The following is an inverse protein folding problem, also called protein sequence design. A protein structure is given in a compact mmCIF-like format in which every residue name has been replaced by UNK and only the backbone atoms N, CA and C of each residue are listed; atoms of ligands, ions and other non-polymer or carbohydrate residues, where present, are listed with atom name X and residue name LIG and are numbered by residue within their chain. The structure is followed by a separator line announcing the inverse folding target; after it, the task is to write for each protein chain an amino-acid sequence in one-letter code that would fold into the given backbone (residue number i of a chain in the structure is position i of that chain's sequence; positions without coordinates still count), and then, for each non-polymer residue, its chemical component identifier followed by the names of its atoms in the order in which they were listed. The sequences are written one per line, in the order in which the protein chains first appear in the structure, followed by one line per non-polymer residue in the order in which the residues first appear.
data_IF_267488173376
#
_entry.id   IF_267488173376
#
_cell.length_a   1.000
_cell.length_b   1.000
_cell.length_c   1.000
_cell.angle_alpha   90.00
_cell.angle_beta   90.00
_cell.angle_gamma   90.00
#
_symmetry.space_group_name_H-M   'P 1'
#
loop_
_entity.id
_entity.type
_entity.pdbx_description
1 polymer ?
#
# COMPACT_ATOMS: atom_id res chain seq x y z
N UNK A 1 9.80 -22.10 14.23
CA UNK A 1 11.05 -22.71 13.61
C UNK A 1 10.71 -21.28 12.06
N UNK A 2 12.05 -21.40 11.95
CA UNK A 2 11.99 -20.45 10.56
C UNK A 2 12.32 -21.60 9.27
N UNK A 3 11.13 -21.27 8.03
CA UNK A 3 10.47 -22.17 7.14
C UNK A 3 11.09 -21.23 6.35
N UNK A 4 11.42 -20.26 5.98
CA UNK A 4 12.28 -19.64 4.82
C UNK A 4 12.75 -18.33 4.97
N UNK A 5 13.78 -17.57 4.07
CA UNK A 5 14.66 -16.42 4.26
C UNK A 5 14.19 -16.33 2.95
N UNK A 6 13.78 -14.90 2.76
CA UNK A 6 13.31 -14.17 1.53
C UNK A 6 14.35 -12.98 0.91
N UNK A 7 15.57 -13.30 0.67
CA UNK A 7 16.89 -12.10 0.49
C UNK A 7 16.36 -10.77 -0.62
N UNK A 8 15.82 -9.64 -0.20
CA UNK A 8 15.34 -9.12 -1.40
C UNK A 8 17.27 -8.44 -2.17
N UNK A 9 18.19 -8.39 -1.87
CA UNK A 9 19.09 -8.17 -2.36
C UNK A 9 19.60 -6.54 -2.49
N UNK A 10 18.70 -5.95 -2.14
CA UNK A 10 18.91 -4.32 -2.58
C UNK A 10 18.17 -3.47 -1.35
N UNK A 11 18.69 -2.89 -0.82
CA UNK A 11 17.99 -2.08 -0.06
C UNK A 11 17.14 -2.47 1.25
N UNK A 12 16.61 -2.12 2.18
CA UNK A 12 15.79 -2.25 3.07
C UNK A 12 14.32 -2.52 2.90
N UNK A 13 14.00 -3.49 3.46
CA UNK A 13 12.51 -4.40 3.41
C UNK A 13 11.72 -2.79 4.50
N UNK A 14 10.74 -2.33 4.12
CA UNK A 14 9.80 -1.28 5.06
C UNK A 14 8.55 -1.95 5.02
N UNK A 15 8.29 -2.76 4.01
CA UNK A 15 6.36 -3.01 4.00
C UNK A 15 6.53 -4.36 3.69
N UNK A 16 5.47 -5.43 3.75
CA UNK A 16 4.80 -6.38 3.05
C UNK A 16 3.73 -6.79 3.18
N UNK A 17 3.37 -7.60 2.52
CA UNK A 17 2.02 -8.00 1.66
C UNK A 17 1.84 -9.66 1.67
N UNK A 18 0.81 -10.42 2.12
CA UNK A 18 0.44 -11.65 1.73
C UNK A 18 -0.60 -11.88 0.76
N UNK A 19 -0.43 -12.11 -0.38
CA UNK A 19 -1.58 -11.91 -1.29
C UNK A 19 -3.14 -13.14 -0.44
N UNK A 20 -3.91 -12.13 -0.81
CA UNK A 20 -5.35 -12.88 -0.13
C UNK A 20 -5.90 -14.06 -0.81
N UNK A 21 -5.58 -14.54 -1.90
CA UNK A 21 -6.05 -15.79 -2.91
C UNK A 21 -5.20 -17.03 -3.37
N UNK A 22 -3.42 -16.53 -3.13
CA UNK A 22 -2.46 -17.72 -2.90
C UNK A 22 -1.44 -17.24 -1.75
N UNK A 23 -1.67 -18.35 -0.89
CA UNK A 23 -1.16 -18.43 0.48
C UNK A 23 0.54 -18.67 0.23
N UNK A 24 1.15 -18.73 -0.80
CA UNK A 24 2.41 -18.70 -1.72
C UNK A 24 3.00 -17.72 -2.34
N UNK A 25 1.95 -16.75 -2.32
CA UNK A 25 2.65 -15.25 -2.82
C UNK A 25 2.93 -14.15 -2.08
N UNK A 26 3.95 -13.10 -2.23
CA UNK A 26 3.84 -12.43 -0.71
C UNK A 26 4.27 -10.94 -1.89
N UNK A 27 4.16 -9.97 -1.45
CA UNK A 27 4.96 -8.86 -1.88
C UNK A 27 5.84 -8.02 -0.81
N UNK A 28 7.01 -7.63 -1.49
CA UNK A 28 7.71 -6.42 -0.28
C UNK A 28 8.10 -5.40 -0.91
N UNK A 29 8.49 -4.12 -0.33
CA UNK A 29 8.56 -3.04 -0.93
C UNK A 29 9.74 -2.13 -0.29
N UNK A 30 10.17 -1.15 -0.36
CA UNK A 30 11.43 -0.40 0.92
C UNK A 30 12.25 0.39 -0.44
N UNK A 31 13.33 0.32 0.23
CA UNK A 31 14.21 1.72 -0.14
C UNK A 31 14.75 1.27 -1.33
N UNK A 32 14.72 0.39 -2.35
CA UNK A 32 14.81 0.22 -3.56
C UNK A 32 14.03 0.87 -4.52
N UNK A 33 13.00 1.36 -4.37
CA UNK A 33 12.60 1.89 -4.99
C UNK A 33 11.84 0.78 -5.50
N UNK A 34 11.89 -0.41 -5.39
CA UNK A 34 11.22 -1.75 -6.43
C UNK A 34 10.39 -2.18 -5.37
N UNK A 35 9.05 -2.82 -6.36
CA UNK A 35 8.40 -3.87 -5.30
C UNK A 35 8.71 -5.21 -5.96
N UNK A 36 8.81 -6.55 -4.78
CA UNK A 36 9.69 -7.68 -5.05
C UNK A 36 7.93 -8.21 -4.96
N UNK A 37 7.57 -9.48 -6.38
CA UNK A 37 6.80 -10.39 -5.78
C UNK A 37 7.34 -11.95 -5.37
N UNK A 38 7.11 -12.60 -4.98
CA UNK A 38 8.01 -13.78 -3.96
C UNK A 38 6.96 -15.27 -4.00
N UNK A 39 7.64 -16.07 -4.50
CA UNK A 39 7.16 -17.34 -3.94
C UNK A 39 8.09 -17.83 -3.20
N UNK A 40 7.14 -18.25 -1.86
CA UNK A 40 7.93 -18.69 -1.14
C UNK A 40 8.09 -20.04 -1.22
N UNK A 41 7.76 -20.97 -1.91
CA UNK A 41 8.13 -22.28 -2.01
C UNK A 41 9.45 -22.42 -3.19
N UNK A 42 9.98 -21.17 -3.67
CA UNK A 42 11.34 -21.51 -4.29
C UNK A 42 11.91 -20.62 -3.68
N UNK A 43 11.32 -19.89 -2.94
CA UNK A 43 12.20 -18.49 -2.54
C UNK A 43 12.78 -17.22 -3.17
N UNK A 44 12.21 -17.48 -4.03
CA UNK A 44 12.56 -16.50 -4.95
C UNK A 44 11.89 -15.44 -5.65
N UNK A 45 12.13 -14.74 -6.68
CA UNK A 45 11.44 -13.42 -6.69
C UNK A 45 11.04 -14.20 -8.59
N UNK A 46 9.45 -13.43 -8.33
CA UNK A 46 8.38 -13.99 -9.52
C UNK A 46 8.45 -13.12 -10.16
N UNK A 47 8.51 -11.55 -9.92
CA UNK A 47 8.03 -10.57 -10.01
C UNK A 47 8.50 -8.92 -9.67
N UNK A 48 9.29 -8.26 -10.69
CA UNK A 48 9.26 -6.91 -9.95
C UNK A 48 8.72 -5.83 -10.91
N UNK A 49 8.16 -4.45 -9.75
CA UNK A 49 7.49 -3.77 -10.44
C UNK A 49 8.32 -2.68 -9.99
N UNK A 50 8.15 -1.75 -11.34
CA UNK A 50 9.30 -0.70 -10.85
C UNK A 50 8.42 0.77 -11.43
N UNK A 51 8.66 1.77 -11.51
CA UNK A 51 8.09 3.07 -11.40
C UNK A 51 7.88 4.39 -10.20
N UNK A 52 8.21 3.33 -8.68
CA UNK A 52 8.55 4.78 -8.02
C UNK A 52 9.67 5.33 -8.20
N UNK A 53 10.36 6.51 -7.38
CA UNK A 53 11.07 7.39 -7.45
C UNK A 53 12.10 7.40 -6.33
N UNK A 54 11.41 6.62 -5.44
CA UNK A 54 11.55 7.14 -3.72
C UNK A 54 11.38 5.98 -3.19
N UNK A 55 11.31 5.43 -1.44
CA UNK A 55 11.19 4.33 -0.83
C UNK A 55 9.54 3.91 -0.95
N UNK A 56 9.25 2.80 -0.94
CA UNK A 56 7.82 2.51 -0.91
C UNK A 56 7.25 1.58 0.16
N UNK A 57 6.90 2.78 0.86
CA UNK A 57 6.32 2.72 2.52
C UNK A 57 5.19 1.73 2.86
N UNK A 58 3.98 1.27 1.95
CA UNK A 58 3.31 0.17 2.58
C UNK A 58 2.72 -0.22 1.39
N UNK A 59 2.18 -1.48 0.92
CA UNK A 59 1.51 -2.01 0.23
C UNK A 59 -0.02 -2.36 0.96
N UNK A 60 -0.60 -3.10 -0.27
CA UNK A 60 -2.04 -3.55 0.21
C UNK A 60 -2.70 -4.30 -0.92
N UNK A 61 -2.98 -5.40 -1.17
CA UNK A 61 -3.52 -6.10 -2.03
C UNK A 61 -4.58 -5.63 -2.37
N UNK A 62 -5.52 -5.56 -3.23
CA UNK A 62 -6.66 -5.65 -4.27
C UNK A 62 -7.75 -6.93 -3.64
N UNK A 63 -8.68 -6.69 -2.82
CA UNK A 63 -9.27 -7.91 -2.61
C UNK A 63 -9.46 -9.35 -3.14
N UNK A 64 -9.30 -9.56 -4.15
CA UNK A 64 -9.44 -10.55 -5.56
C UNK A 64 -8.01 -11.19 -5.44
N UNK A 65 -7.02 -10.19 -5.10
CA UNK A 65 -5.44 -10.72 -5.81
C UNK A 65 -5.06 -9.89 -6.83
N UNK A 66 -5.32 -9.50 -7.77
CA UNK A 66 -5.60 -9.29 -9.28
C UNK A 66 -4.56 -8.25 -9.53
N UNK A 67 -4.96 -7.27 -8.65
CA UNK A 67 -3.69 -5.66 -8.30
C UNK A 67 -3.54 -5.45 -6.95
N UNK A 68 -2.25 -4.56 -7.08
CA UNK A 68 -1.98 -3.95 -5.56
C UNK A 68 -2.06 -2.47 -5.49
N UNK A 69 -1.87 -1.81 -4.45
CA UNK A 69 -1.97 -0.66 -4.06
C UNK A 69 0.05 -0.24 -3.43
N UNK A 70 0.41 0.76 -3.78
CA UNK A 70 1.75 1.44 -2.81
C UNK A 70 1.44 2.41 -2.54
N UNK A 71 2.19 2.69 -1.67
CA UNK A 71 2.28 4.74 -0.88
C UNK A 71 3.70 4.71 -0.72
N UNK A 72 4.07 5.70 -1.82
CA UNK A 72 5.77 5.99 -1.40
C UNK A 72 5.91 7.35 -0.85
N UNK A 73 7.19 7.56 -0.87
CA UNK A 73 7.87 8.85 -0.22
C UNK A 73 7.97 9.61 -1.77
N UNK A 74 8.22 9.37 -3.05
CA UNK A 74 7.71 10.12 -4.46
C UNK A 74 6.19 10.68 -3.79
N UNK A 75 5.63 11.31 -2.62
CA UNK A 75 4.48 11.50 -2.58
C UNK A 75 2.98 11.08 -3.81
N UNK A 76 3.22 9.70 -4.43
CA UNK A 76 2.39 9.19 -5.35
C UNK A 76 1.98 7.60 -4.32
N UNK A 77 1.08 7.80 -4.75
CA UNK A 77 -0.03 5.74 -4.24
C UNK A 77 -0.33 5.23 -6.36
N UNK A 78 0.47 4.40 -5.92
CA UNK A 78 0.05 3.22 -7.45
C UNK A 78 -0.29 2.13 -7.38
N UNK A 79 -1.13 2.20 -8.19
CA UNK A 79 -1.96 0.95 -9.00
C UNK A 79 -1.00 0.06 -9.58
N UNK A 80 -0.79 -1.33 -9.77
CA UNK A 80 -0.10 -2.39 -10.66
C UNK A 80 -0.86 -3.67 -10.79
N UNK A 81 -0.90 -3.90 -11.87
CA UNK A 81 -1.88 -5.55 -11.96
C UNK A 81 -0.71 -6.83 -11.23
N UNK A 82 -0.96 -7.02 -10.77
CA UNK A 82 0.07 -8.30 -10.79
C UNK A 82 0.76 -9.26 -11.96
N UNK A 83 -0.78 -9.69 -12.34
CA UNK A 83 -0.63 -10.39 -13.86
C UNK A 83 0.64 -9.99 -15.00
N UNK A 84 -0.06 -8.59 -15.18
CA UNK A 84 1.04 -7.97 -16.51
C UNK A 84 2.28 -7.43 -16.37
N UNK A 85 2.15 -7.18 -14.79
CA UNK A 85 3.20 -5.98 -13.89
C UNK A 85 3.35 -4.79 -14.40
N UNK A 86 2.18 -3.81 -14.82
CA UNK A 86 1.99 -3.14 -15.54
C UNK A 86 1.33 -1.99 -14.36
N UNK A 87 1.63 -0.59 -14.17
CA UNK A 87 0.80 0.25 -13.38
C UNK A 87 -0.27 0.53 -14.18
N UNK A 88 -1.51 0.28 -13.49
CA UNK A 88 -2.68 0.74 -14.13
C UNK A 88 -3.32 2.46 -13.47
N UNK A 89 -2.96 2.84 -12.50
CA UNK A 89 -2.85 3.65 -11.66
C UNK A 89 -1.80 4.76 -11.25
N UNK A 90 -2.09 6.11 -11.36
CA UNK A 90 -0.80 6.97 -10.44
C UNK A 90 -1.87 8.15 -10.14
N UNK A 91 -2.45 7.91 -8.26
CA UNK A 91 -2.66 8.79 -7.60
C UNK A 91 -2.30 9.68 -6.88
N UNK A 92 -2.22 10.79 -7.50
CA UNK A 92 -1.25 12.19 -7.26
C UNK A 92 -1.88 13.02 -6.17
N UNK A 93 -1.59 13.02 -4.98
CA UNK A 93 -2.19 14.08 -3.93
C UNK A 93 -1.92 15.21 -4.54
N UNK A 94 -2.71 16.87 -4.19
CA UNK A 94 -2.46 17.98 -5.01
C UNK A 94 -1.11 18.40 -4.03
N UNK A 95 -1.08 19.55 -4.16
CA UNK A 95 0.21 20.26 -2.91
C UNK A 95 -0.51 20.68 -2.04
N UNK A 96 0.32 20.93 -1.10
CA UNK A 96 1.54 20.81 -0.60
C UNK A 96 1.97 19.16 -0.60
N UNK A 97 2.82 18.26 -1.54
CA UNK A 97 3.35 17.17 -1.93
C UNK A 97 3.94 16.98 -0.41
N UNK A 98 3.30 15.53 0.01
CA UNK A 98 4.20 15.12 1.39
C UNK A 98 4.06 13.35 0.53
N UNK A 99 5.17 12.96 1.62
CA UNK A 99 5.20 11.16 1.37
C UNK A 99 4.20 10.41 1.44
N UNK A 100 3.68 9.50 0.94
CA UNK A 100 2.77 8.53 1.33
C UNK A 100 3.05 7.66 2.04
N UNK A 101 2.55 7.53 3.20
CA UNK A 101 3.26 6.49 4.45
C UNK A 101 2.43 5.26 4.54
N UNK A 102 0.79 4.89 4.07
CA UNK A 102 0.04 4.19 4.18
C UNK A 102 -0.61 4.02 3.04
N UNK A 103 -1.06 2.59 2.96
CA UNK A 103 -2.29 2.59 1.99
C UNK A 103 -3.25 1.00 2.36
N UNK A 104 -4.86 1.44 2.44
CA UNK A 104 -5.83 0.28 2.42
C UNK A 104 -6.73 0.06 1.81
N UNK A 105 -7.41 -0.47 0.93
CA UNK A 105 -8.88 -1.07 -0.03
C UNK A 105 -9.80 -1.41 1.14
N UNK A 106 -10.79 -0.74 0.31
CA UNK A 106 -12.04 -1.30 1.08
C UNK A 106 -12.22 -2.89 0.99
N UNK A 107 -13.13 -3.34 1.59
CA UNK A 107 -13.33 -4.65 1.26
C UNK A 107 -14.60 -5.26 -0.45
N UNK A 108 -14.69 -4.37 -0.78
CA UNK A 108 -14.82 -4.44 -2.22
C UNK A 108 -14.25 -3.85 -2.85
N UNK A 109 -12.73 -3.25 -2.55
CA UNK A 109 -11.67 -2.95 -3.57
C UNK A 109 -12.16 -1.31 -4.67
N UNK A 110 -13.43 -0.85 -4.15
CA UNK A 110 -13.55 0.23 -4.77
C UNK A 110 -12.99 1.47 -4.41
N UNK A 111 -12.45 1.44 -3.13
CA UNK A 111 -11.89 2.57 -2.50
C UNK A 111 -10.49 2.04 -2.20
N UNK A 112 -9.51 3.11 -2.24
CA UNK A 112 -8.12 3.47 -2.05
C UNK A 112 -8.11 4.28 -0.82
N UNK A 113 -7.36 4.04 0.54
CA UNK A 113 -7.25 5.24 1.02
C UNK A 113 -5.66 5.24 1.52
N UNK A 114 -5.20 6.49 0.89
CA UNK A 114 -4.12 6.86 1.32
C UNK A 114 -3.67 7.75 2.40
N UNK A 115 -2.79 7.20 2.81
CA UNK A 115 -2.46 7.88 4.37
C UNK A 115 -1.21 8.82 3.95
N UNK A 116 -0.43 9.90 4.63
CA UNK A 116 0.41 10.79 4.21
C UNK A 116 1.30 11.25 5.63
N UNK A 117 2.29 11.92 5.43
CA UNK A 117 3.32 12.15 6.92
C UNK A 117 2.55 13.30 7.49
N UNK A 118 2.00 14.18 6.16
CA UNK A 118 1.15 15.33 6.65
C UNK A 118 -0.57 14.45 7.39
N UNK A 119 -1.18 14.71 8.37
CA UNK A 119 -2.13 14.26 8.99
C UNK A 119 -3.52 14.31 8.26
N UNK A 120 -3.42 13.86 7.06
CA UNK A 120 -4.23 13.62 5.86
C UNK A 120 -4.35 12.36 5.32
N UNK A 121 -5.34 12.18 5.30
CA UNK A 121 -6.09 10.89 4.14
C UNK A 121 -6.76 10.71 3.33
N UNK A 122 -6.52 10.94 2.12
CA UNK A 122 -7.20 10.89 0.93
C UNK A 122 -8.08 9.72 0.67
N UNK A 123 -9.33 9.68 0.05
CA UNK A 123 -10.08 8.67 -0.35
C UNK A 123 -10.17 8.68 -1.69
N UNK A 124 -9.78 7.70 -2.57
CA UNK A 124 -9.66 7.28 -4.21
C UNK A 124 -10.71 6.86 -4.59
N UNK A 125 -11.80 7.01 -5.93
CA UNK A 125 -12.13 5.78 -6.43
C UNK A 125 -11.22 5.17 -7.38
N UNK A 126 -11.06 3.93 -6.96
CA UNK A 126 -10.17 3.15 -7.94
C UNK A 126 -10.56 3.02 -9.37
N UNK A 127 -11.94 2.56 -9.74
CA UNK A 127 -12.06 2.58 -11.17
C UNK A 127 -12.10 3.89 -12.02
N UNK A 128 -12.56 4.80 -11.38
CA UNK A 128 -11.98 6.28 -11.97
C UNK A 128 -10.80 7.00 -11.85
N UNK A 129 -9.91 6.33 -10.56
CA UNK A 129 -8.79 7.02 -10.56
C UNK A 129 -8.83 8.99 -9.81
N UNK A 130 -9.74 8.99 -9.16
CA UNK A 130 -10.05 10.42 -8.77
C UNK A 130 -10.31 10.21 -7.55
N UNK A 131 -10.03 11.35 -6.80
CA UNK A 131 -9.85 11.65 -5.32
C UNK A 131 -11.55 11.96 -4.96
N UNK A 132 -12.11 11.18 -4.03
CA UNK A 132 -13.16 11.22 -3.59
C UNK A 132 -13.62 12.14 -2.89
N UNK A 133 -12.58 11.95 -1.40
CA UNK A 133 -12.70 13.30 0.00
C UNK A 133 -11.17 13.19 0.06
N UNK A 134 -10.93 14.09 1.09
CA UNK A 134 -9.57 14.43 2.11
C UNK A 134 -9.97 14.69 3.44
N UNK A 135 -9.68 13.50 4.73
CA UNK A 135 -10.03 13.34 5.78
C UNK A 135 -8.87 13.90 6.61
N UNK A 136 -9.11 14.48 7.78
CA UNK A 136 -8.36 14.80 8.83
C UNK A 136 -8.03 13.97 9.95
N UNK A 137 -7.14 13.04 9.81
CA UNK A 137 -6.59 11.55 10.02
C UNK A 137 -5.51 12.35 11.92
N UNK A 138 -5.74 12.83 12.46
CA UNK A 138 -4.91 13.84 13.67
C UNK A 138 -4.13 14.77 12.99
N UNK A 139 -3.09 14.90 14.01
CA UNK A 139 -2.42 16.30 14.15
C UNK A 139 -0.73 16.19 13.42
N UNK A 140 -0.55 14.57 13.12
CA UNK A 140 1.15 13.84 13.20
C UNK A 140 0.93 13.17 11.91
N UNK A 141 1.85 12.49 11.46
CA UNK A 141 2.73 11.64 10.43
C UNK A 141 1.89 10.63 10.74
N UNK A 142 0.73 9.92 9.71
CA UNK A 142 -0.29 8.75 9.90
C UNK A 142 1.01 7.76 9.41
N UNK A 143 1.00 6.61 10.13
CA UNK A 143 2.04 5.50 10.33
C UNK A 143 1.66 4.14 9.57
N UNK A 144 -0.32 4.11 9.80
CA UNK A 144 -0.60 2.72 9.24
C UNK A 144 -2.22 2.87 8.91
N UNK A 145 -2.44 1.86 7.77
CA UNK A 145 -3.80 1.93 7.90
C UNK A 145 -4.25 0.73 8.03
N UNK A 146 -5.50 0.01 8.01
CA UNK A 146 -5.76 -1.00 8.44
C UNK A 146 -7.69 -1.07 8.19
N UNK A 147 -8.00 -2.19 7.61
CA UNK A 147 -9.16 -2.81 7.24
C UNK A 147 -10.03 -3.68 7.87
N UNK A 148 -10.89 -3.65 8.54
CA UNK A 148 -11.61 -4.28 9.35
C UNK A 148 -12.14 -5.77 8.88
N UNK A 149 -11.83 -6.60 9.19
CA UNK A 149 -12.60 -7.88 8.64
C UNK A 149 -13.82 -8.53 8.05
N UNK A 150 -14.31 -7.51 8.18
CA UNK A 150 -15.93 -7.54 8.28
C UNK A 150 -16.12 -6.31 7.61
N UNK A 151 -15.36 -5.40 6.78
CA UNK A 151 -14.81 -4.53 5.40
C UNK A 151 -15.61 -3.43 6.09
N UNK A 152 -16.32 -3.04 7.27
CA UNK A 152 -16.60 -1.94 8.06
C UNK A 152 -16.28 -0.56 8.36
N UNK A 153 -15.19 -0.97 8.85
CA UNK A 153 -14.29 0.10 9.02
C UNK A 153 -12.92 0.06 8.67
N UNK A 154 -12.20 1.30 8.44
CA UNK A 154 -10.78 1.76 8.40
C UNK A 154 -10.39 2.28 9.48
N UNK A 155 -9.16 1.78 9.95
CA UNK A 155 -8.55 2.03 11.19
C UNK A 155 -7.12 3.18 10.37
N UNK A 156 -6.75 4.18 11.41
CA UNK A 156 -5.31 5.12 11.07
C UNK A 156 -4.94 5.27 12.64
N UNK A 157 -3.85 4.76 12.18
CA UNK A 157 -2.58 5.26 13.35
C UNK A 157 -2.21 6.25 13.23
N UNK A 158 -1.29 7.20 14.39
CA UNK A 158 -0.58 8.19 13.52
C UNK A 158 0.58 8.59 14.89
N UNK A 159 1.09 9.11 14.60
CA UNK A 159 2.55 9.24 15.74
C UNK A 159 1.64 10.31 16.96
N UNK A 160 0.89 10.36 16.90
CA UNK A 160 0.50 11.15 18.08
C UNK A 160 -0.39 10.37 19.58
N UNK A 161 -0.12 9.02 19.42
CA UNK A 161 -0.22 7.69 20.04
C UNK A 161 -1.78 7.55 20.01
N UNK A 162 -2.73 8.43 18.47
CA UNK A 162 -4.30 7.42 18.23
C UNK A 162 -4.42 7.05 17.33
N UNK A 163 -5.49 6.24 17.68
CA UNK A 163 -5.44 5.48 16.49
C UNK A 163 -7.48 5.90 16.02
N UNK A 164 -7.46 6.25 14.92
CA UNK A 164 -8.95 6.68 14.71
C UNK A 164 -9.58 5.14 13.55
N UNK A 165 -10.61 5.34 14.20
CA UNK A 165 -11.75 4.29 12.96
C UNK A 165 -12.86 4.90 12.42
N UNK A 166 -13.21 4.83 10.98
CA UNK A 166 -13.50 5.24 9.96
C UNK A 166 -14.63 4.68 9.59
N UNK A 167 -15.90 4.74 9.28
CA UNK A 167 -16.84 3.80 8.90
C UNK A 167 -16.94 4.53 7.45
N UNK A 168 -16.80 2.70 6.81
CA UNK A 168 -17.20 3.08 5.51
C UNK A 168 -18.28 2.64 4.46
#
# INVERSE_FOLDING_TARGET
QVVSTLDAKQGDVLCLQMSPTDPHTLLTGGTSALVHMWDKRTAGIVRTFEGHRADVNALDFFPDGSAFATACEDSLCRLFDVRTGSELLSLDRPPPRSAATAVAFSSSGRLLFSGYDTHKMCVWDTLRGERISTLNAGNTHMAYLGRSPDGRFVASAGWDGKTIVWGI
#
